data_IF_307227466261
#
_entry.id   IF_307227466261
#
_cell.length_a   1.000
_cell.length_b   1.000
_cell.length_c   1.000
_cell.angle_alpha   90.00
_cell.angle_beta   90.00
_cell.angle_gamma   90.00
#
_symmetry.space_group_name_H-M   'P 1'
#
loop_
_entity.id
_entity.type
_entity.pdbx_description
1 polymer ?
#
# COMPACT_ATOMS: atom_id res chain seq x y z
N UNK A 1 5.35 -7.98 0.16
CA UNK A 1 6.23 -8.00 -0.96
C UNK A 1 7.70 -8.92 -0.46
N UNK A 2 8.12 -9.64 -0.84
CA UNK A 2 9.34 -10.25 -0.76
C UNK A 2 10.24 -9.49 -1.50
N UNK A 3 11.92 -9.48 -1.44
CA UNK A 3 12.89 -8.54 -2.14
C UNK A 3 12.65 -9.28 -3.45
N UNK A 4 12.32 -9.99 -3.73
CA UNK A 4 12.10 -10.67 -5.38
C UNK A 4 11.03 -9.95 -5.94
N UNK A 5 9.46 -9.72 -5.68
CA UNK A 5 9.01 -8.93 -5.85
C UNK A 5 8.75 -7.49 -5.90
N UNK A 6 9.72 -7.05 -5.01
CA UNK A 6 9.66 -5.77 -5.25
C UNK A 6 10.72 -5.34 -6.04
N UNK A 7 12.11 -6.04 -6.61
CA UNK A 7 12.68 -5.62 -8.08
C UNK A 7 11.35 -5.99 -8.88
N UNK A 8 10.69 -6.54 -8.85
CA UNK A 8 9.51 -7.13 -10.09
C UNK A 8 8.50 -5.75 -10.58
N UNK A 9 8.08 -5.40 -9.33
CA UNK A 9 7.51 -4.18 -8.97
C UNK A 9 8.12 -2.86 -9.36
N UNK A 10 9.01 -2.71 -8.41
CA UNK A 10 10.19 -1.73 -9.50
C UNK A 10 10.46 -1.25 -10.67
N UNK A 11 10.39 -2.30 -11.56
CA UNK A 11 10.98 -2.83 -12.97
C UNK A 11 9.00 -2.82 -13.78
N UNK A 12 8.18 -3.24 -12.91
CA UNK A 12 7.26 -2.84 -13.68
C UNK A 12 6.63 -1.63 -14.08
N UNK A 13 6.85 -0.56 -12.71
CA UNK A 13 6.52 0.66 -12.53
C UNK A 13 7.56 1.60 -13.62
N UNK A 14 8.75 1.00 -13.56
CA UNK A 14 10.38 1.36 -14.64
C UNK A 14 9.81 1.24 -16.26
N UNK A 15 8.88 -0.21 -16.56
CA UNK A 15 8.28 -0.07 -18.06
C UNK A 15 7.20 0.78 -18.07
N UNK A 16 6.38 0.91 -16.86
CA UNK A 16 5.10 2.04 -17.12
C UNK A 16 6.01 3.53 -17.52
N UNK A 17 7.22 3.78 -16.76
CA UNK A 17 7.38 5.52 -17.20
C UNK A 17 8.16 5.28 -18.67
N UNK A 18 8.58 3.94 -18.87
CA UNK A 18 9.09 4.17 -19.93
C UNK A 18 8.03 4.19 -21.85
N UNK A 19 7.13 3.85 -21.28
CA UNK A 19 5.54 4.09 -22.24
C UNK A 19 4.80 5.19 -21.36
N UNK A 20 5.34 6.35 -20.82
CA UNK A 20 4.95 7.34 -20.88
C UNK A 20 3.19 6.83 -20.37
N UNK A 21 3.50 6.31 -19.31
CA UNK A 21 2.57 5.68 -18.40
C UNK A 21 1.53 4.32 -18.28
N UNK A 22 1.76 4.27 -19.46
CA UNK A 22 0.75 2.96 -20.18
C UNK A 22 1.48 1.72 -20.75
N UNK A 23 1.01 0.45 -20.21
CA UNK A 23 1.67 -0.39 -21.78
C UNK A 23 0.43 -1.37 -21.68
N UNK A 24 0.21 -2.08 -22.27
CA UNK A 24 -0.36 -3.48 -22.48
C UNK A 24 -0.05 -4.54 -21.18
N UNK A 25 -1.08 -5.22 -20.68
CA UNK A 25 -0.56 -6.18 -19.37
C UNK A 25 0.15 -7.05 -19.81
N UNK A 26 -0.13 -7.69 -20.79
CA UNK A 26 0.78 -9.05 -21.67
C UNK A 26 1.76 -8.46 -22.48
N UNK A 27 2.30 -7.89 -22.67
CA UNK A 27 3.45 -6.98 -23.55
C UNK A 27 4.30 -6.84 -22.33
N UNK A 28 3.93 -5.85 -20.97
CA UNK A 28 4.41 -5.89 -19.96
C UNK A 28 5.06 -7.27 -19.06
N UNK A 29 4.04 -8.21 -18.80
CA UNK A 29 4.26 -9.49 -18.55
C UNK A 29 5.46 -10.25 -19.01
N UNK A 30 5.61 -10.09 -20.89
CA UNK A 30 6.47 -10.59 -21.53
C UNK A 30 7.87 -9.93 -20.90
N UNK A 31 7.81 -8.76 -21.01
CA UNK A 31 9.22 -7.79 -20.82
C UNK A 31 9.83 -8.53 -19.41
N UNK A 32 8.95 -8.47 -18.42
CA UNK A 32 9.11 -9.14 -17.02
C UNK A 32 9.50 -10.54 -16.68
N UNK A 33 9.13 -11.40 -17.65
CA UNK A 33 9.27 -12.85 -17.72
C UNK A 33 10.70 -13.44 -18.72
N UNK A 34 10.78 -12.13 -19.44
CA UNK A 34 12.52 -12.22 -20.33
C UNK A 34 13.37 -12.07 -19.56
N UNK A 35 13.04 -10.84 -18.19
CA UNK A 35 14.19 -9.93 -17.85
C UNK A 35 13.98 -11.22 -16.14
N UNK A 36 13.34 -11.55 -15.67
CA UNK A 36 13.60 -12.59 -14.55
C UNK A 36 13.91 -14.22 -14.68
N UNK A 37 12.88 -14.95 -15.82
CA UNK A 37 13.29 -16.19 -16.54
C UNK A 37 13.57 -17.17 -15.26
N UNK A 38 14.56 -17.08 -14.27
CA UNK A 38 15.08 -18.24 -13.62
C UNK A 38 14.03 -18.55 -12.15
N UNK A 39 13.38 -20.05 -13.31
CA UNK A 39 12.51 -21.33 -12.58
C UNK A 39 11.51 -20.30 -10.96
N UNK A 40 10.19 -20.55 -11.74
CA UNK A 40 8.73 -20.20 -10.43
C UNK A 40 8.17 -18.78 -10.83
N UNK A 41 8.75 -18.01 -11.17
CA UNK A 41 8.33 -16.33 -12.02
C UNK A 41 6.68 -15.96 -12.15
N UNK A 42 6.23 -17.09 -12.99
CA UNK A 42 4.83 -16.22 -13.14
C UNK A 42 4.11 -15.77 -11.70
N UNK A 43 4.04 -16.95 -10.62
CA UNK A 43 3.43 -16.73 -9.51
C UNK A 43 3.73 -14.98 -9.15
N UNK A 44 4.72 -14.62 -8.85
CA UNK A 44 5.86 -13.57 -8.35
C UNK A 44 5.08 -12.18 -9.32
N UNK A 45 5.31 -12.54 -10.96
CA UNK A 45 5.27 -11.58 -11.54
C UNK A 45 3.60 -11.62 -11.60
N UNK A 46 2.20 -12.15 -11.53
CA UNK A 46 0.92 -12.35 -11.14
C UNK A 46 0.66 -11.47 -9.96
N UNK A 47 1.26 -11.97 -8.69
CA UNK A 47 1.19 -11.39 -7.91
C UNK A 47 1.40 -9.66 -7.70
N UNK A 48 2.47 -9.49 -8.02
CA UNK A 48 2.92 -8.27 -8.28
C UNK A 48 1.83 -6.96 -8.68
N UNK A 49 1.42 -7.99 -10.25
CA UNK A 49 0.07 -6.97 -10.42
C UNK A 49 -1.14 -6.99 -10.26
N UNK A 50 -1.44 -7.77 -9.18
CA UNK A 50 -2.27 -7.90 -8.07
C UNK A 50 -2.46 -6.71 -7.04
N UNK A 51 -0.84 -6.64 -6.59
CA UNK A 51 -0.63 -6.25 -5.53
C UNK A 51 -0.87 -4.66 -5.85
N UNK A 52 -0.32 -4.14 -6.78
CA UNK A 52 0.28 -2.64 -7.37
C UNK A 52 -1.36 -2.21 -7.92
N UNK A 53 -1.81 -3.21 -8.22
CA UNK A 53 -3.49 -2.40 -8.75
C UNK A 53 -4.57 -2.43 -7.96
N UNK A 54 -4.79 -3.68 -6.70
CA UNK A 54 -5.56 -3.78 -6.02
C UNK A 54 -5.23 -2.91 -4.46
N UNK A 55 -4.56 -4.01 -4.11
CA UNK A 55 -3.90 -3.16 -2.82
C UNK A 55 -2.83 -1.70 -2.67
N UNK A 56 -2.00 -1.47 -3.58
CA UNK A 56 -1.48 -0.44 -3.58
C UNK A 56 -1.99 1.18 -4.42
N UNK A 57 -2.57 0.24 -5.27
CA UNK A 57 -3.50 1.60 -6.36
C UNK A 57 -2.42 2.18 -6.76
N UNK A 58 -1.21 1.94 -7.36
CA UNK A 58 0.21 2.42 -8.13
C UNK A 58 -0.05 2.24 -9.66
N UNK A 59 -0.91 1.37 -9.94
CA UNK A 59 -1.61 0.86 -11.32
C UNK A 59 -2.81 0.79 -11.10
N UNK A 60 -3.49 1.26 -12.68
CA UNK A 60 -4.93 1.40 -12.73
C UNK A 60 -5.13 0.57 -13.98
N UNK A 61 -6.05 -0.20 -13.84
CA UNK A 61 -6.17 -1.37 -15.41
C UNK A 61 -7.18 -0.03 -16.05
N UNK A 62 -6.54 -0.01 -17.56
CA UNK A 62 -7.68 1.14 -18.66
C UNK A 62 -8.16 0.00 -19.69
N UNK A 63 -9.69 -0.48 -19.68
CA UNK A 63 -10.39 -1.25 -20.31
C UNK A 63 -9.66 -2.76 -19.95
N UNK A 64 -9.71 -3.29 -21.12
CA UNK A 64 -9.33 -4.90 -21.70
C UNK A 64 -8.19 -4.75 -21.82
N UNK A 65 -7.11 -4.85 -20.76
CA UNK A 65 -5.68 -5.39 -20.80
C UNK A 65 -4.81 -4.24 -21.05
N UNK A 66 -4.83 -2.92 -20.82
CA UNK A 66 -4.13 -2.10 -20.70
C UNK A 66 -3.58 -1.12 -18.61
N UNK A 67 -2.65 -1.01 -18.90
CA UNK A 67 -2.33 -0.66 -17.23
C UNK A 67 -1.81 0.57 -17.92
N UNK A 68 -2.21 1.15 -16.64
CA UNK A 68 -2.11 3.06 -16.68
C UNK A 68 -1.37 3.36 -15.10
N UNK A 69 -0.40 3.88 -15.13
CA UNK A 69 0.63 4.36 -13.83
C UNK A 69 -0.71 5.59 -13.51
N UNK A 70 -0.50 5.13 -12.10
CA UNK A 70 -1.75 6.12 -11.38
C UNK A 70 -0.49 7.62 -10.80
N UNK A 71 -1.37 8.66 -10.24
CA UNK A 71 -0.19 9.44 -9.61
C UNK A 71 0.54 9.11 -8.78
N UNK A 72 0.11 8.35 -7.57
CA UNK A 72 1.27 8.11 -7.23
C UNK A 72 2.16 6.99 -7.08
N UNK A 73 1.82 5.97 -7.93
CA UNK A 73 2.72 5.15 -9.01
C UNK A 73 3.52 5.50 -9.81
N UNK A 74 3.22 7.07 -10.09
CA UNK A 74 4.09 7.82 -11.19
C UNK A 74 5.64 8.37 -9.76
N UNK A 75 4.80 8.49 -8.60
CA UNK A 75 6.26 9.23 -7.49
C UNK A 75 6.88 7.87 -7.21
N UNK A 76 6.32 6.86 -6.91
CA UNK A 76 6.95 5.30 -6.64
C UNK A 76 7.53 4.67 -7.67
N UNK A 77 7.71 4.82 -9.21
CA UNK A 77 8.34 4.42 -10.04
C UNK A 77 9.47 5.25 -9.92
N UNK A 78 9.87 6.67 -9.18
CA UNK A 78 11.14 7.08 -8.59
C UNK A 78 11.51 7.08 -7.39
N UNK A 79 11.01 6.82 -6.59
CA UNK A 79 11.38 6.71 -4.96
C UNK A 79 11.50 5.17 -5.23
N UNK A 80 11.17 4.26 -5.67
CA UNK A 80 10.95 2.84 -5.40
C UNK A 80 10.35 2.43 -4.09
N UNK A 81 9.91 0.81 -4.96
CA UNK A 81 9.10 0.21 -3.72
C UNK A 81 9.30 -0.52 -2.39
N UNK A 82 10.24 -0.11 -1.54
CA UNK A 82 10.84 -0.05 -0.43
C UNK A 82 10.92 0.96 0.14
N UNK A 83 10.73 2.18 -0.13
CA UNK A 83 10.51 3.05 0.26
C UNK A 83 8.95 3.68 0.28
N UNK A 84 8.03 3.00 -0.52
CA UNK A 84 6.47 2.70 -0.35
C UNK A 84 6.34 2.33 0.63
N UNK A 85 6.92 0.69 0.80
CA UNK A 85 6.44 0.29 1.96
C UNK A 85 7.06 0.27 3.35
N UNK A 86 7.87 1.29 3.58
CA UNK A 86 8.42 2.25 4.77
C UNK A 86 7.22 2.94 4.57
N UNK A 87 6.61 4.07 4.08
CA UNK A 87 5.73 5.14 4.02
C UNK A 87 4.75 4.70 4.23
N UNK A 88 4.38 3.27 3.99
CA UNK A 88 2.87 2.76 4.39
C UNK A 88 2.74 1.90 5.66
N UNK A 89 3.94 1.42 6.18
CA UNK A 89 4.09 1.00 7.72
C UNK A 89 3.88 2.30 8.37
N UNK A 90 4.78 3.45 8.23
CA UNK A 90 4.56 4.62 9.06
C UNK A 90 3.01 5.36 9.30
N UNK A 91 2.38 5.06 7.91
CA UNK A 91 1.52 5.33 7.71
C UNK A 91 -0.13 4.77 8.50
N UNK A 92 0.65 3.12 8.68
CA UNK A 92 -0.10 2.37 9.60
C UNK A 92 0.05 2.46 10.71
N UNK A 93 0.94 2.54 11.31
CA UNK A 93 1.82 2.99 12.93
C UNK A 93 0.54 3.92 13.26
N UNK A 94 0.89 5.09 12.72
CA UNK A 94 0.12 6.46 13.10
C UNK A 94 -1.26 6.39 13.26
N UNK A 95 -2.22 5.70 12.23
CA UNK A 95 -3.78 4.84 12.51
C UNK A 95 -3.64 4.33 13.71
N UNK A 96 -3.21 3.22 13.75
CA UNK A 96 -3.89 2.90 15.21
C UNK A 96 -3.13 3.35 16.49
N UNK A 97 -1.59 4.43 16.38
CA UNK A 97 -1.68 5.53 17.02
C UNK A 97 -2.59 5.92 17.77
N UNK A 98 -3.32 6.99 16.58
CA UNK A 98 -4.75 7.93 16.99
C UNK A 98 -5.66 6.73 17.77
N UNK A 99 -5.67 5.92 16.84
CA UNK A 99 -6.81 4.92 17.65
C UNK A 99 -7.12 4.62 18.82
N UNK A 100 -5.86 4.19 19.01
CA UNK A 100 -5.19 4.08 20.61
C UNK A 100 -5.47 5.31 21.14
N UNK A 101 -5.00 6.67 21.43
CA UNK A 101 -5.61 7.65 21.93
C UNK A 101 -7.20 8.08 21.89
N UNK A 102 -7.63 7.72 21.16
CA UNK A 102 -8.93 8.09 21.12
C UNK A 102 -9.63 7.04 21.95
N UNK A 103 -9.30 5.60 22.02
CA UNK A 103 -9.85 5.37 22.71
C UNK A 103 -9.44 4.85 24.54
N UNK A 104 -8.17 5.27 24.77
CA UNK A 104 -8.02 5.98 26.23
C UNK A 104 -8.95 7.13 26.20
N UNK A 105 -8.59 8.07 25.37
CA UNK A 105 -9.40 9.20 26.04
C UNK A 105 -10.66 8.80 26.00
N UNK A 106 -11.68 8.24 25.52
CA UNK A 106 -12.60 7.43 25.70
C UNK A 106 -13.24 6.71 27.47
N UNK A 107 -11.87 5.59 27.88
CA UNK A 107 -12.00 5.59 28.68
C UNK A 107 -11.86 6.24 29.66
N UNK A 108 -10.88 7.02 30.23
CA UNK A 108 -10.69 8.26 30.64
C UNK A 108 -11.54 9.28 31.36
N UNK A 109 -12.61 9.39 30.03
CA UNK A 109 -13.88 10.17 30.19
C UNK A 109 -14.76 9.60 30.81
N UNK A 110 -15.16 8.25 30.67
CA UNK A 110 -16.05 7.46 31.70
C UNK A 110 -16.14 7.49 32.68
N UNK A 111 -14.43 6.84 33.36
CA UNK A 111 -14.26 6.89 34.77
C UNK A 111 -13.97 7.87 35.36
N UNK A 112 -13.37 9.12 34.75
CA UNK A 112 -13.82 10.72 35.49
C UNK A 112 -15.21 10.98 36.17
N UNK A 113 -16.53 10.68 34.66
CA UNK A 113 -17.65 10.97 34.80
C UNK A 113 -18.38 10.06 36.04
N UNK A 114 -17.96 9.04 36.00
CA UNK A 114 -18.64 8.19 37.33
C UNK A 114 -18.14 9.16 38.58
N UNK A 115 -16.41 8.83 38.86
CA UNK A 115 -16.16 9.15 39.37
C UNK A 115 -16.59 11.12 40.29
N UNK A 116 -17.32 11.61 39.16
CA UNK A 116 -17.89 12.94 39.49
C UNK A 116 -18.91 12.53 40.20
N UNK A 117 -19.83 11.67 39.69
CA UNK A 117 -21.59 10.97 40.12
C UNK A 117 -21.42 11.13 41.38
N UNK A 118 -20.52 9.79 42.08
CA UNK A 118 -20.09 9.36 42.88
C UNK A 118 -19.91 10.08 44.03
N UNK A 119 -18.77 11.01 43.95
CA UNK A 119 -18.86 11.93 44.80
C UNK A 119 -19.85 13.11 45.13
N UNK A 120 -20.51 13.80 44.25
CA UNK A 120 -21.42 13.90 44.14
C UNK A 120 -23.04 13.74 44.52
N UNK A 121 -22.81 12.66 44.99
CA UNK A 121 -23.87 11.71 45.48
C UNK A 121 -23.61 11.50 46.92
N UNK A 122 -22.24 11.89 47.37
CA UNK A 122 -21.70 11.19 48.84
C UNK A 122 -21.85 12.51 49.53
N UNK A 123 -21.44 13.83 48.45
CA UNK A 123 -21.24 15.21 49.58
C UNK A 123 -22.99 16.06 49.64
N UNK A 124 -23.71 15.58 48.46
CA UNK A 124 -25.20 16.04 48.43
C UNK A 124 -25.97 15.47 49.70
#
# INVERSE_FOLDING_TARGET
MTERQIRIADRLLGILVEHDGRVNKDSARSLLLKEFAERMDRIDINFVFDTLINDYKLVALLGEGWLRLTPEGQKMAHRGMKNYQRKLSIKEWWKESKTAAILISLVSTLIGSLITVLITALLG
#
